data_IF_443100605502
#
_entry.id   IF_443100605502
#
_cell.length_a   1.000
_cell.length_b   1.000
_cell.length_c   1.000
_cell.angle_alpha   90.00
_cell.angle_beta   90.00
_cell.angle_gamma   90.00
#
_symmetry.space_group_name_H-M   'P 1'
#
loop_
_entity.id
_entity.type
_entity.pdbx_description
1 polymer ?
#
# COMPACT_ATOMS: atom_id res chain seq x y z
N UNK A 1 -10.48 -9.12 12.37
CA UNK A 1 -9.63 -9.86 11.71
C UNK A 1 -9.70 -10.10 10.13
N UNK A 2 -11.21 -10.56 9.45
CA UNK A 2 -11.38 -10.81 8.46
C UNK A 2 -10.80 -10.23 7.38
N UNK A 3 -11.02 -8.42 7.81
CA UNK A 3 -10.59 -7.47 6.55
C UNK A 3 -9.44 -7.32 6.82
N UNK A 4 -8.44 -7.39 7.79
CA UNK A 4 -7.41 -7.29 7.73
C UNK A 4 -6.67 -8.48 6.63
N UNK A 5 -7.08 -9.71 6.73
CA UNK A 5 -6.49 -10.77 5.87
C UNK A 5 -6.86 -10.52 4.20
N UNK A 6 -8.36 -9.89 4.23
CA UNK A 6 -8.61 -9.19 2.63
C UNK A 6 -7.40 -8.37 2.82
N UNK A 7 -7.26 -7.26 3.19
CA UNK A 7 -6.16 -6.37 3.46
C UNK A 7 -4.86 -7.11 2.81
N UNK A 8 -4.30 -7.87 3.76
CA UNK A 8 -3.08 -8.82 3.24
C UNK A 8 -3.05 -9.36 1.46
N UNK A 9 -4.01 -10.05 1.40
CA UNK A 9 -4.63 -10.49 0.24
C UNK A 9 -4.27 -9.54 -0.84
N UNK A 10 -4.87 -8.04 -0.79
CA UNK A 10 -4.63 -7.42 -1.89
C UNK A 10 -3.35 -6.82 -1.90
N UNK A 11 -2.72 -7.03 -1.13
CA UNK A 11 -1.09 -6.65 -0.89
C UNK A 11 -0.38 -7.90 -1.78
N UNK A 12 -0.84 -8.49 -1.27
CA UNK A 12 0.17 -9.70 -2.49
C UNK A 12 -0.19 -9.42 -3.53
N UNK A 13 -1.74 -9.80 -4.24
CA UNK A 13 -2.38 -9.31 -5.27
C UNK A 13 -1.30 -8.32 -6.00
N UNK A 14 -1.33 -6.60 -5.23
CA UNK A 14 -0.24 -5.51 -5.48
C UNK A 14 0.96 -6.10 -6.15
N UNK A 15 1.68 -6.62 -4.88
CA UNK A 15 2.93 -7.14 -5.12
C UNK A 15 2.76 -7.97 -6.68
N UNK A 16 2.46 -8.79 -6.65
CA UNK A 16 2.37 -9.12 -8.12
C UNK A 16 1.81 -8.37 -9.89
N UNK A 17 1.19 -7.77 -9.27
CA UNK A 17 0.96 -5.96 -10.32
C UNK A 17 2.39 -5.32 -10.41
N UNK A 18 2.95 -4.83 -9.22
CA UNK A 18 3.89 -4.41 -9.37
C UNK A 18 5.21 -5.39 -9.94
N UNK A 19 5.74 -6.43 -9.97
CA UNK A 19 6.06 -7.42 -10.73
C UNK A 19 6.06 -7.40 -12.35
N UNK A 20 5.05 -7.20 -12.28
CA UNK A 20 4.34 -7.87 -14.00
C UNK A 20 4.55 -6.12 -14.35
N UNK A 21 4.53 -5.25 -14.04
CA UNK A 21 5.16 -3.92 -14.52
C UNK A 21 6.22 -3.42 -14.74
N UNK A 22 6.75 -3.36 -13.25
CA UNK A 22 8.50 -3.65 -13.61
C UNK A 22 8.97 -4.21 -14.64
N UNK A 23 8.46 -5.40 -15.26
CA UNK A 23 9.49 -6.33 -15.68
C UNK A 23 8.62 -5.93 -17.45
N UNK A 24 7.72 -5.29 -17.56
CA UNK A 24 6.97 -5.06 -18.84
C UNK A 24 7.37 -3.75 -19.42
N UNK A 25 7.44 -2.66 -18.33
CA UNK A 25 8.74 -1.22 -18.72
C UNK A 25 9.84 -1.58 -18.74
N UNK A 26 10.21 -2.58 -17.99
CA UNK A 26 12.20 -2.66 -17.94
C UNK A 26 12.45 -3.67 -19.83
N UNK A 27 12.00 -4.46 -19.95
CA UNK A 27 11.84 -5.32 -20.99
C UNK A 27 11.22 -4.71 -22.68
N UNK A 28 10.30 -3.82 -22.18
CA UNK A 28 9.61 -3.12 -23.50
C UNK A 28 9.33 -2.11 -23.91
N UNK A 29 9.68 -0.91 -22.63
CA UNK A 29 9.21 0.31 -22.98
C UNK A 29 10.57 1.52 -22.83
N UNK A 30 11.67 0.92 -21.41
CA UNK A 30 12.60 1.40 -21.51
C UNK A 30 13.85 0.37 -21.73
N UNK A 31 15.18 0.90 -22.45
CA UNK A 31 16.15 0.76 -22.75
C UNK A 31 17.68 1.64 -22.11
N UNK A 32 17.61 2.71 -21.42
CA UNK A 32 18.35 2.84 -20.64
C UNK A 32 17.99 3.09 -19.13
N UNK A 33 19.82 2.62 -18.54
CA UNK A 33 19.51 2.91 -17.17
C UNK A 33 18.52 3.64 -15.99
N UNK A 34 18.22 4.82 -16.60
CA UNK A 34 16.80 5.71 -15.55
C UNK A 34 15.95 5.18 -16.05
N UNK A 35 15.93 5.10 -16.96
CA UNK A 35 14.61 4.05 -17.24
C UNK A 35 13.85 2.97 -16.55
N UNK A 36 15.06 2.06 -16.79
CA UNK A 36 14.72 0.17 -16.00
C UNK A 36 15.28 1.00 -14.20
N UNK A 37 15.81 1.33 -14.00
CA UNK A 37 15.97 1.52 -12.53
C UNK A 37 15.38 2.63 -11.72
N UNK A 38 15.10 3.67 -12.37
CA UNK A 38 14.31 4.53 -11.52
C UNK A 38 12.58 5.01 -11.90
N UNK A 39 12.22 5.20 -13.69
CA UNK A 39 11.50 5.62 -14.02
C UNK A 39 10.25 3.97 -13.86
N UNK A 40 10.45 2.64 -14.09
CA UNK A 40 9.85 1.93 -14.54
C UNK A 40 9.80 1.30 -12.93
N UNK A 41 10.83 1.11 -11.77
CA UNK A 41 10.28 0.80 -10.40
C UNK A 41 9.05 2.42 -9.56
N UNK A 42 8.94 3.60 -10.17
CA UNK A 42 8.00 3.92 -9.59
C UNK A 42 6.96 3.78 -10.18
N UNK A 43 6.81 3.80 -11.79
CA UNK A 43 5.61 3.24 -12.55
C UNK A 43 5.21 1.94 -11.69
N UNK A 44 5.64 1.13 -11.63
CA UNK A 44 5.45 -0.31 -11.18
C UNK A 44 4.66 -0.33 -9.54
N UNK A 45 5.01 0.74 -9.35
CA UNK A 45 4.93 0.95 -7.60
C UNK A 45 3.27 1.87 -7.54
N UNK A 46 3.46 2.42 -8.43
CA UNK A 46 1.66 3.70 -8.42
C UNK A 46 1.02 2.80 -9.22
N UNK A 47 1.03 1.81 -10.10
CA UNK A 47 0.24 0.70 -10.33
C UNK A 47 -0.43 0.17 -9.23
N UNK A 48 0.66 -0.73 -8.44
CA UNK A 48 0.89 -1.82 -7.47
C UNK A 48 -0.41 -1.05 -6.61
N UNK A 49 0.05 0.27 -6.25
CA UNK A 49 -0.78 0.82 -5.32
C UNK A 49 -2.24 1.73 -5.70
N UNK A 50 -2.43 1.56 -6.67
CA UNK A 50 -3.35 1.85 -7.21
C UNK A 50 -4.70 0.52 -7.66
N UNK A 51 -3.78 -0.62 -8.07
CA UNK A 51 -4.82 -2.11 -7.67
C UNK A 51 -4.89 -1.97 -6.23
N UNK A 52 -3.92 -1.97 -5.07
CA UNK A 52 -3.88 -2.41 -3.22
C UNK A 52 -5.89 -1.35 -3.03
N UNK A 53 -5.80 0.00 -4.03
CA UNK A 53 -6.83 0.88 -3.55
C UNK A 53 -7.81 0.34 -4.51
N UNK A 54 -7.68 -0.14 -5.54
CA UNK A 54 -9.38 -0.63 -6.04
C UNK A 54 -9.70 -1.80 -5.41
N UNK A 55 -9.24 -2.68 -4.99
CA UNK A 55 -9.38 -3.89 -4.09
C UNK A 55 -10.22 -3.09 -2.61
N UNK A 56 -9.71 -2.62 -2.01
CA UNK A 56 -9.42 -1.53 -0.79
C UNK A 56 -11.06 -0.91 -1.24
N UNK A 57 -11.07 -0.08 -1.81
CA UNK A 57 -12.54 0.71 -2.16
C UNK A 57 -13.33 0.39 -2.65
N UNK A 58 -13.61 -1.14 -3.52
CA UNK A 58 -14.40 -1.72 -4.31
C UNK A 58 -14.98 -2.92 -3.16
N UNK A 59 -13.56 -3.49 -2.19
CA UNK A 59 -14.48 -4.50 -1.60
C UNK A 59 -13.95 -4.64 -0.04
N UNK A 60 -12.95 -4.11 0.22
CA UNK A 60 -12.76 -4.33 1.60
C UNK A 60 -13.26 -2.95 2.50
N UNK A 61 -13.18 -2.08 1.94
CA UNK A 61 -14.20 -0.76 2.53
C UNK A 61 -15.31 -0.06 2.04
N UNK A 62 -16.10 -0.94 1.08
CA UNK A 62 -17.33 -0.56 0.27
C UNK A 62 -18.39 -0.35 1.04
N UNK A 63 -18.83 -0.93 2.02
CA UNK A 63 -19.96 -0.45 3.18
C UNK A 63 -19.43 0.90 3.66
N UNK A 64 -18.11 2.05 3.90
CA UNK A 64 -18.05 2.83 4.41
C UNK A 64 -17.92 4.08 3.33
N UNK A 65 -18.17 3.72 2.62
CA UNK A 65 -17.91 4.75 1.07
C UNK A 65 -19.27 5.35 0.96
N UNK A 66 -19.85 6.25 1.41
CA UNK A 66 -21.06 7.16 0.99
C UNK A 66 -21.01 7.84 0.25
N UNK A 67 -19.77 8.61 0.07
CA UNK A 67 -20.00 9.77 -1.30
C UNK A 67 -18.55 8.76 -2.30
N UNK A 68 -19.39 8.58 -3.80
CA UNK A 68 -18.49 7.94 -4.81
C UNK A 68 -18.34 9.08 -6.08
N UNK A 69 -18.69 10.45 -5.77
CA UNK A 69 -18.06 11.34 -6.29
C UNK A 69 -16.26 10.99 -7.04
N UNK A 70 -16.33 11.60 -8.58
CA UNK A 70 -15.04 11.45 -8.87
C UNK A 70 -13.53 12.26 -7.85
N UNK A 71 -14.34 13.40 -7.53
CA UNK A 71 -13.25 14.09 -6.87
C UNK A 71 -13.31 13.21 -5.34
N UNK A 72 -14.16 12.69 -4.71
CA UNK A 72 -13.81 11.63 -3.52
C UNK A 72 -12.97 10.47 -3.16
N UNK A 73 -13.14 10.36 -5.19
CA UNK A 73 -12.17 8.56 -5.37
C UNK A 73 -10.75 9.22 -5.43
N UNK A 74 -10.74 10.21 -5.93
CA UNK A 74 -9.08 11.05 -6.11
C UNK A 74 -8.68 11.63 -4.86
N UNK A 75 -8.91 12.24 -3.91
CA UNK A 75 -8.75 12.42 -2.73
C UNK A 75 -8.33 10.74 -1.67
N UNK A 76 -9.17 10.36 -2.08
CA UNK A 76 -9.16 8.90 -1.49
C UNK A 76 -7.59 8.13 -1.65
N UNK A 77 -7.81 7.98 -2.93
CA UNK A 77 -6.82 7.36 -3.20
C UNK A 77 -4.97 8.51 -3.09
N UNK A 78 -5.17 9.93 -3.08
CA UNK A 78 -3.95 10.28 -2.89
C UNK A 78 -3.96 9.78 -1.34
N UNK A 79 -4.61 10.17 -0.26
CA UNK A 79 -4.44 9.63 0.85
C UNK A 79 -4.31 8.32 1.03
N UNK A 80 -4.48 7.18 0.37
CA UNK A 80 -4.13 5.71 0.23
C UNK A 80 -2.51 6.10 -0.23
N UNK A 81 -2.16 6.43 -1.20
CA UNK A 81 -0.79 6.60 -1.48
C UNK A 81 -0.12 6.96 -0.93
N UNK A 82 -0.45 7.86 -0.02
CA UNK A 82 0.47 8.64 1.11
C UNK A 82 0.70 7.71 2.71
N UNK A 83 -0.55 7.17 2.89
CA UNK A 83 -0.33 5.88 3.60
C UNK A 83 0.42 4.95 3.41
N UNK A 84 0.73 4.55 1.94
CA UNK A 84 1.43 3.30 1.54
C UNK A 84 3.12 4.06 1.59
N UNK A 85 3.28 5.31 1.12
CA UNK A 85 4.61 5.53 1.36
C UNK A 85 5.06 5.54 3.18
N UNK A 86 3.97 6.37 3.76
CA UNK A 86 4.06 6.13 5.60
C UNK A 86 4.68 4.59 5.82
N UNK A 87 3.95 3.92 5.24
CA UNK A 87 4.05 2.38 5.37
C UNK A 87 5.50 2.30 5.36
N UNK A 88 6.00 2.49 3.76
CA UNK A 88 7.32 1.98 3.74
C UNK A 88 8.31 2.35 4.63
N UNK A 89 7.90 3.84 4.77
CA UNK A 89 8.88 4.43 5.50
C UNK A 89 9.30 3.63 7.32
N UNK A 90 7.68 3.51 7.95
CA UNK A 90 8.31 2.86 9.30
C UNK A 90 8.26 1.38 8.83
N UNK A 91 8.77 0.79 7.96
CA UNK A 91 9.45 -0.55 7.30
C UNK A 91 10.71 -0.79 7.11
N UNK A 92 11.13 0.46 6.78
CA UNK A 92 12.66 0.81 6.52
C UNK A 92 13.45 1.13 7.74
N UNK A 93 12.40 1.94 8.65
CA UNK A 93 12.78 2.32 10.15
C UNK A 93 12.96 0.63 10.99
N UNK A 94 12.51 0.43 11.06
CA UNK A 94 12.28 -1.08 11.70
C UNK A 94 12.76 -2.16 11.38
N UNK A 95 13.25 -2.44 9.82
CA UNK A 95 13.95 -3.01 9.33
C UNK A 95 15.82 -2.86 10.23
N UNK A 96 16.31 -1.49 10.07
CA UNK A 96 17.27 -0.96 10.42
C UNK A 96 17.18 -1.42 11.92
N UNK A 97 16.10 -0.93 12.65
CA UNK A 97 16.22 -1.14 14.41
C UNK A 97 16.27 -2.86 14.27
N UNK A 98 16.04 -3.72 13.88
CA UNK A 98 16.03 -4.48 13.89
C UNK A 98 17.26 -5.39 13.51
N UNK A 99 17.84 -4.78 12.86
CA UNK A 99 19.02 -5.15 12.18
C UNK A 99 20.10 -5.24 13.45
N UNK A 100 20.21 -3.47 14.10
CA UNK A 100 20.98 -3.22 15.16
C UNK A 100 20.82 -3.50 16.16
N UNK A 101 19.66 -3.76 16.93
CA UNK A 101 19.27 -4.64 18.14
C UNK A 101 19.67 -5.99 18.18
N UNK A 102 18.93 -7.05 17.19
CA UNK A 102 18.93 -8.27 16.95
C UNK A 102 20.09 -8.84 16.34
N UNK A 103 21.05 -8.09 15.35
CA UNK A 103 21.99 -8.69 14.89
C UNK A 103 21.14 -9.80 13.51
N UNK A 104 20.12 -9.96 13.56
CA UNK A 104 19.25 -10.83 12.22
C UNK A 104 19.79 -10.65 11.16
N UNK A 105 19.61 -11.55 10.39
CA UNK A 105 19.68 -11.60 8.91
C UNK A 105 18.86 -10.77 8.09
N UNK A 106 18.68 -10.39 7.09
CA UNK A 106 18.11 -8.93 6.79
C UNK A 106 16.71 -9.96 5.75
N UNK A 107 16.87 -11.11 5.83
CA UNK A 107 14.92 -11.56 5.55
C UNK A 107 14.37 -11.26 6.70
N UNK A 108 15.08 -11.75 7.88
CA UNK A 108 14.16 -11.66 9.47
C UNK A 108 13.80 -10.97 9.47
N UNK A 109 15.13 -9.79 9.46
CA UNK A 109 14.72 -8.70 9.95
C UNK A 109 13.14 -7.59 9.28
N UNK A 110 13.26 -7.70 7.75
CA UNK A 110 12.62 -7.66 6.68
C UNK A 110 10.64 -7.94 6.75
N UNK A 111 11.12 -9.29 7.62
CA UNK A 111 9.80 -10.00 7.81
C UNK A 111 8.60 -9.47 8.85
N UNK A 112 9.75 -9.23 10.21
CA UNK A 112 9.66 -8.36 11.27
C UNK A 112 8.72 -6.92 11.19
N UNK A 113 9.20 -6.10 9.95
CA UNK A 113 9.61 -4.92 9.67
C UNK A 113 7.99 -4.91 8.94
N UNK A 114 7.81 -6.08 7.89
CA UNK A 114 6.50 -6.12 7.16
C UNK A 114 5.47 -6.25 8.08
N UNK A 115 5.43 -7.13 8.85
CA UNK A 115 4.43 -7.48 9.95
C UNK A 115 4.13 -6.00 10.67
N UNK A 116 4.58 -5.47 10.92
CA UNK A 116 4.44 -3.92 11.82
C UNK A 116 3.76 -3.06 10.93
N UNK A 117 5.26 -2.93 9.70
CA UNK A 117 4.44 -1.72 8.82
C UNK A 117 3.24 -1.92 8.38
N UNK A 118 2.67 -3.44 7.90
CA UNK A 118 1.52 -3.76 6.99
C UNK A 118 0.34 -3.25 8.34
N UNK A 119 0.23 -3.89 9.55
CA UNK A 119 -0.18 -3.49 10.68
C UNK A 119 -0.72 -1.96 10.17
N UNK A 120 0.41 -1.13 10.61
CA UNK A 120 -0.01 0.16 10.94
C UNK A 120 -0.29 0.88 9.28
N UNK A 121 -0.30 0.35 7.80
CA UNK A 121 -0.30 0.64 7.22
C UNK A 121 -2.37 0.52 7.16
N UNK A 122 -2.63 -0.82 7.44
CA UNK A 122 -4.27 -1.04 7.41
C UNK A 122 -4.63 -0.06 8.06
N UNK A 123 -3.97 0.08 9.52
CA UNK A 123 -4.40 1.16 10.92
C UNK A 123 -4.66 2.56 10.27
N UNK A 124 -4.25 2.43 9.00
CA UNK A 124 -3.52 4.31 8.35
C UNK A 124 -5.09 4.28 7.33
N UNK A 125 -4.90 3.36 6.93
CA UNK A 125 -6.45 2.72 5.56
C UNK A 125 -7.20 3.17 6.27
N UNK A 126 -7.87 2.49 7.45
CA UNK A 126 -8.87 2.00 8.10
C UNK A 126 -9.59 3.61 8.91
N UNK A 127 -8.58 4.51 9.35
CA UNK A 127 -8.77 5.55 10.22
C UNK A 127 -8.82 6.72 9.13
N UNK A 128 -8.30 6.92 8.49
CA UNK A 128 -7.75 8.02 7.88
C UNK A 128 -8.30 7.96 6.20
N UNK A 129 -8.12 6.77 5.30
CA UNK A 129 -8.69 6.97 3.77
C UNK A 129 -10.06 6.25 4.01
N UNK A 130 -10.48 5.27 4.76
CA UNK A 130 -11.87 4.68 4.82
C UNK A 130 -13.07 5.00 6.29
N UNK A 131 -12.32 6.39 6.73
CA UNK A 131 -13.28 6.63 8.07
C UNK A 131 -14.65 6.58 8.00
N UNK A 132 -14.86 5.83 8.92
CA UNK A 132 -16.20 5.90 8.94
C UNK A 132 -17.34 7.16 8.91
N UNK A 133 -18.10 7.30 8.30
CA UNK A 133 -19.02 8.64 8.07
C UNK A 133 -19.75 8.47 10.02
N UNK A 134 -19.52 10.04 10.26
CA UNK A 134 -20.26 10.19 11.59
C UNK A 134 -21.55 9.86 11.44
N UNK A 135 -22.07 8.73 12.20
CA UNK A 135 -23.22 8.93 12.46
C UNK A 135 -24.34 10.07 13.21
N UNK A 136 -24.58 10.73 12.17
CA UNK A 136 -25.66 11.80 13.26
C UNK A 136 -26.44 11.15 13.94
N UNK A 137 -26.33 11.90 15.36
CA UNK A 137 -27.49 11.32 16.61
C UNK A 137 -29.02 11.75 15.75
N UNK A 138 -29.35 10.87 15.89
CA UNK A 138 -30.56 11.09 15.53
C UNK A 138 -31.75 12.26 16.72
N UNK A 139 -31.83 13.42 16.56
CA UNK A 139 -32.64 13.81 17.63
C UNK A 139 -34.06 13.54 17.09
#
# INVERSE_FOLDING_TARGET
MIKYLEFVLSRLFGTGVDTLVLWLCSDYIFSSYWGDYIVSPIISFEFAVMSNYLWSYFWIWKSRIVNRGCCAFWVRFSLFNLSSVAGFLIKMLFLILFERIFGWDVVWCNLGALLISGLFNYFLTDVWVFRKPKTIPEE
#
